data_IF_962111372276
#
_entry.id   IF_962111372276
#
_cell.length_a   1.000
_cell.length_b   1.000
_cell.length_c   1.000
_cell.angle_alpha   90.00
_cell.angle_beta   90.00
_cell.angle_gamma   90.00
#
_symmetry.space_group_name_H-M   'P 1'
#
loop_
_entity.id
_entity.type
_entity.pdbx_description
1 polymer ?
#
# COMPACT_ATOMS: atom_id res chain seq x y z
N UNK A 1 2.15 24.92 -12.42
CA UNK A 1 3.62 25.53 -10.91
C UNK A 1 4.72 24.64 -11.51
N UNK A 2 4.91 23.88 -12.26
CA UNK A 2 6.05 23.27 -12.33
C UNK A 2 6.99 23.52 -13.56
N UNK A 3 5.93 24.27 -14.38
CA UNK A 3 6.32 24.27 -15.68
C UNK A 3 7.64 25.25 -16.16
N UNK A 4 7.66 26.22 -15.25
CA UNK A 4 8.99 26.99 -15.63
C UNK A 4 10.38 26.25 -15.15
N UNK A 5 10.57 24.99 -14.57
CA UNK A 5 11.50 24.33 -13.73
C UNK A 5 11.82 23.13 -15.04
N UNK A 6 10.94 22.99 -16.43
CA UNK A 6 10.55 21.91 -17.22
C UNK A 6 12.00 21.80 -17.66
N UNK A 7 12.97 22.46 -17.62
CA UNK A 7 14.76 23.02 -18.33
C UNK A 7 15.41 22.26 -17.71
N UNK A 8 15.48 22.00 -16.19
CA UNK A 8 16.42 21.09 -15.06
C UNK A 8 16.63 19.95 -15.37
N UNK A 9 17.48 19.68 -15.42
CA UNK A 9 18.45 17.96 -14.86
C UNK A 9 17.56 17.90 -13.52
N UNK A 10 17.43 16.67 -13.37
CA UNK A 10 16.25 15.95 -12.09
C UNK A 10 17.30 14.41 -12.03
N UNK A 11 17.68 14.67 -10.97
CA UNK A 11 17.51 12.74 -11.02
C UNK A 11 16.49 12.27 -10.28
N UNK A 12 15.66 12.94 -9.55
CA UNK A 12 14.50 12.39 -9.01
C UNK A 12 13.28 13.23 -8.35
N UNK A 13 12.30 12.99 -8.27
CA UNK A 13 10.76 13.60 -7.76
C UNK A 13 10.61 13.02 -6.61
N UNK A 14 10.18 13.72 -5.18
CA UNK A 14 9.69 13.54 -4.49
C UNK A 14 8.38 14.11 -4.09
N UNK A 15 6.85 13.25 -3.93
CA UNK A 15 5.38 14.20 -4.48
C UNK A 15 5.06 13.14 -2.90
N UNK A 16 3.90 14.33 -2.32
CA UNK A 16 2.99 13.99 -1.21
C UNK A 16 1.81 15.03 -1.14
N UNK A 17 1.12 14.27 -1.98
CA UNK A 17 -0.14 14.69 -2.31
C UNK A 17 -1.15 13.47 -2.23
N UNK A 18 -2.81 13.83 -2.11
CA UNK A 18 -3.64 13.17 -2.33
C UNK A 18 -4.91 13.00 -1.56
N UNK A 19 -4.54 13.76 -0.86
CA UNK A 19 -6.13 14.46 0.64
C UNK A 19 -7.00 15.04 -0.11
N UNK A 20 -6.80 15.81 -0.98
CA UNK A 20 -7.66 16.71 -1.80
C UNK A 20 -8.38 15.89 -2.67
N UNK A 21 -8.16 14.84 -2.70
CA UNK A 21 -8.63 13.76 -4.10
C UNK A 21 -9.81 12.92 -3.25
N UNK A 22 -9.45 12.66 -1.82
CA UNK A 22 -10.39 11.56 -1.36
C UNK A 22 -11.74 12.04 -1.28
N UNK A 23 -12.14 13.27 -1.45
CA UNK A 23 -13.71 13.74 -2.14
C UNK A 23 -13.79 14.18 -3.47
N UNK A 24 -12.71 14.17 -4.04
CA UNK A 24 -12.75 14.53 -5.78
C UNK A 24 -11.70 14.23 -6.67
N UNK A 25 -12.47 13.35 -7.67
CA UNK A 25 -12.17 12.62 -8.47
C UNK A 25 -11.40 11.42 -8.09
N UNK A 26 -11.49 10.68 -6.83
CA UNK A 26 -11.03 9.94 -6.24
C UNK A 26 -10.93 8.47 -7.10
N UNK A 27 -11.97 8.16 -7.72
CA UNK A 27 -11.79 6.90 -8.43
C UNK A 27 -11.37 7.14 -9.81
N UNK A 28 -10.98 8.04 -10.37
CA UNK A 28 -9.92 8.73 -11.49
C UNK A 28 -8.66 8.51 -10.92
N UNK A 29 -8.04 8.39 -9.63
CA UNK A 29 -6.44 8.62 -8.90
C UNK A 29 -5.69 7.84 -9.32
N UNK A 30 -6.24 6.20 -9.36
CA UNK A 30 -4.90 5.30 -10.39
C UNK A 30 -5.30 5.53 -11.63
N UNK A 31 -5.53 6.33 -12.57
CA UNK A 31 -5.06 6.86 -13.93
C UNK A 31 -4.27 7.84 -13.72
N UNK A 32 -4.74 9.18 -13.17
CA UNK A 32 -4.52 10.64 -13.26
C UNK A 32 -3.37 10.40 -12.15
N UNK A 33 -2.93 9.25 -11.71
CA UNK A 33 -1.37 9.77 -10.88
C UNK A 33 -0.41 8.99 -11.33
N UNK A 34 -0.79 7.68 -12.21
CA UNK A 34 0.54 7.06 -13.22
C UNK A 34 0.77 8.08 -14.54
N UNK A 35 -0.23 9.06 -14.98
CA UNK A 35 0.01 9.80 -15.93
C UNK A 35 0.63 11.11 -15.65
N UNK A 36 0.46 11.76 -14.24
CA UNK A 36 1.42 12.21 -13.46
C UNK A 36 2.30 11.91 -13.36
N UNK A 37 2.88 10.83 -13.77
CA UNK A 37 4.27 10.35 -13.40
C UNK A 37 5.14 10.25 -14.53
N UNK A 38 4.25 9.78 -15.71
CA UNK A 38 4.65 9.82 -17.34
C UNK A 38 4.56 11.31 -17.84
N UNK A 39 3.56 11.88 -17.73
CA UNK A 39 3.74 13.47 -17.93
C UNK A 39 5.00 14.13 -17.70
N UNK A 40 5.64 14.09 -16.14
CA UNK A 40 6.32 14.61 -16.09
C UNK A 40 7.77 13.95 -16.60
N UNK A 41 7.77 12.80 -16.42
CA UNK A 41 9.12 11.66 -17.16
C UNK A 41 9.56 12.80 -18.38
N UNK A 42 8.47 12.40 -19.42
CA UNK A 42 8.50 13.13 -20.91
C UNK A 42 8.69 14.65 -20.91
N UNK A 43 7.81 15.22 -19.95
CA UNK A 43 8.19 16.94 -19.77
C UNK A 43 10.19 17.21 -19.52
N UNK A 44 10.20 16.68 -18.32
CA UNK A 44 11.92 16.86 -17.99
C UNK A 44 12.54 16.37 -18.65
N UNK A 45 12.49 15.02 -19.57
CA UNK A 45 13.44 14.26 -20.12
C UNK A 45 13.54 15.44 -21.18
N UNK A 46 12.35 16.21 -21.93
CA UNK A 46 12.32 16.44 -23.05
C UNK A 46 13.40 18.18 -22.83
N UNK A 47 12.77 18.90 -22.14
CA UNK A 47 12.97 19.96 -21.52
C UNK A 47 14.95 20.23 -21.42
N UNK A 48 15.09 19.19 -20.60
CA UNK A 48 16.62 18.83 -20.14
C UNK A 48 17.50 18.62 -21.63
N UNK A 49 16.77 18.76 -22.72
CA UNK A 49 17.46 17.75 -23.68
C UNK A 49 17.92 16.54 -23.60
N UNK A 50 17.27 15.44 -23.09
CA UNK A 50 17.32 14.51 -22.60
C UNK A 50 18.90 14.19 -21.45
N UNK A 51 19.16 14.86 -20.87
CA UNK A 51 19.89 15.11 -19.57
C UNK A 51 19.08 14.26 -18.59
N UNK A 52 18.13 14.77 -18.14
CA UNK A 52 17.46 13.89 -17.20
C UNK A 52 16.84 12.69 -17.98
N UNK A 53 17.40 11.54 -16.87
CA UNK A 53 17.17 10.31 -17.63
C UNK A 53 15.36 9.84 -18.07
N UNK A 54 15.02 9.03 -18.66
CA UNK A 54 13.50 9.11 -19.16
C UNK A 54 12.72 8.45 -18.93
N UNK A 55 12.97 7.40 -17.89
CA UNK A 55 12.39 6.87 -16.52
C UNK A 55 13.00 6.96 -14.99
N UNK A 56 13.28 8.59 -15.31
CA UNK A 56 13.80 8.72 -13.84
C UNK A 56 12.99 8.37 -12.41
N UNK A 57 13.30 8.19 -11.17
CA UNK A 57 13.28 7.88 -10.15
C UNK A 57 11.57 8.57 -9.73
N UNK A 58 10.55 8.06 -8.97
CA UNK A 58 9.71 9.05 -8.82
C UNK A 58 9.21 8.30 -7.66
N UNK A 59 9.60 9.35 -6.25
CA UNK A 59 8.77 8.68 -5.45
C UNK A 59 7.67 9.75 -4.66
N UNK A 60 6.72 8.79 -3.54
CA UNK A 60 5.82 9.53 -3.18
C UNK A 60 5.24 9.02 -1.91
N UNK A 61 4.66 9.96 -0.98
CA UNK A 61 3.94 9.35 0.13
C UNK A 61 2.84 8.69 0.50
N UNK A 62 2.19 7.65 1.30
CA UNK A 62 1.12 7.17 1.16
C UNK A 62 0.20 8.03 1.81
N UNK A 63 -1.20 8.24 1.46
CA UNK A 63 -1.44 9.17 2.53
C UNK A 63 -1.29 8.23 4.09
N UNK A 64 -1.38 9.17 5.31
CA UNK A 64 -1.14 8.92 6.44
C UNK A 64 -2.80 8.82 6.76
N UNK A 65 -3.42 8.62 8.21
CA UNK A 65 -4.25 8.52 8.54
C UNK A 65 -4.87 9.73 9.09
N UNK A 66 -6.15 9.60 9.15
CA UNK A 66 -7.25 11.06 9.23
C UNK A 66 -8.77 10.08 10.57
N UNK A 67 -8.81 11.23 11.16
CA UNK A 67 -10.52 10.98 12.11
C UNK A 67 -11.19 10.29 11.24
N UNK A 68 -12.05 9.36 11.81
CA UNK A 68 -13.17 9.15 10.84
C UNK A 68 -14.09 10.87 11.27
N UNK A 69 -14.92 10.76 9.98
CA UNK A 69 -15.76 12.10 10.37
C UNK A 69 -15.55 13.05 9.44
N UNK A 70 -13.71 13.19 9.08
CA UNK A 70 -13.61 13.78 8.13
C UNK A 70 -13.78 13.15 6.92
N UNK A 71 -13.80 12.20 6.67
CA UNK A 71 -14.01 11.41 5.49
C UNK A 71 -14.63 10.07 5.51
N UNK A 72 -15.50 9.63 4.62
CA UNK A 72 -16.21 8.26 4.62
C UNK A 72 -15.44 7.22 5.22
N UNK A 73 -15.81 6.44 5.34
CA UNK A 73 -14.46 5.17 6.00
C UNK A 73 -14.01 4.02 4.93
N UNK A 74 -14.31 4.34 3.59
CA UNK A 74 -14.20 3.62 2.88
C UNK A 74 -13.44 4.62 1.63
N UNK A 75 -13.56 5.91 1.80
CA UNK A 75 -12.41 7.09 0.67
C UNK A 75 -11.17 6.77 0.41
N UNK A 76 -10.96 6.93 1.91
CA UNK A 76 -9.31 7.37 2.48
C UNK A 76 -8.44 5.49 2.01
N UNK A 77 -8.83 5.08 2.70
CA UNK A 77 -8.01 3.44 2.00
C UNK A 77 -8.39 3.25 0.40
N UNK A 78 -9.07 3.96 -0.45
CA UNK A 78 -9.38 3.80 -1.66
C UNK A 78 -8.29 4.22 -2.52
N UNK A 79 -8.45 5.65 -1.86
CA UNK A 79 -7.21 7.37 -2.54
C UNK A 79 -5.75 6.14 -2.27
N UNK A 80 -5.60 5.61 -1.13
CA UNK A 80 -3.93 5.06 -0.87
C UNK A 80 -4.09 3.58 -1.64
N UNK A 81 -4.73 3.02 -1.81
CA UNK A 81 -5.08 1.90 -2.99
C UNK A 81 -4.50 2.49 -4.41
N UNK A 82 -5.36 3.34 -5.00
CA UNK A 82 -5.54 4.51 -6.09
C UNK A 82 -4.32 5.10 -5.94
N UNK A 83 -3.17 5.39 -5.07
CA UNK A 83 -1.78 5.94 -5.53
C UNK A 83 -0.82 5.07 -5.89
N UNK A 84 -1.15 3.36 -5.93
CA UNK A 84 -0.26 2.38 -6.49
C UNK A 84 -0.74 1.98 -7.79
N UNK A 85 -1.87 2.53 -8.59
CA UNK A 85 -2.35 2.73 -9.12
C UNK A 85 -3.33 0.86 -9.29
N UNK A 86 -3.70 1.00 -8.17
CA UNK A 86 -4.29 -0.20 -7.85
C UNK A 86 -3.54 -1.85 -7.72
N UNK A 87 -2.58 -1.65 -7.53
CA UNK A 87 -1.65 -2.69 -7.34
C UNK A 87 -1.25 -2.92 -6.02
N UNK A 88 -0.92 -2.19 -4.76
CA UNK A 88 -0.85 -2.13 -3.35
C UNK A 88 0.68 -1.70 -3.09
N UNK A 89 1.57 -1.90 -4.49
CA UNK A 89 3.03 -1.85 -3.90
C UNK A 89 2.99 -1.26 -5.23
N UNK A 90 4.76 -0.57 -5.38
CA UNK A 90 5.30 0.51 -6.35
C UNK A 90 6.82 -0.34 -6.27
N UNK A 91 7.41 -0.50 -7.04
CA UNK A 91 7.57 -0.64 -8.02
C UNK A 91 6.10 -1.38 -8.99
N UNK A 92 5.45 -0.55 -9.89
CA UNK A 92 4.67 -2.07 -10.82
C UNK A 92 4.74 -1.95 -12.13
N UNK A 93 4.06 -2.46 -13.04
CA UNK A 93 3.54 -2.33 -14.33
C UNK A 93 2.80 -0.88 -14.79
N UNK A 94 2.92 -0.42 -13.86
CA UNK A 94 2.49 1.06 -14.39
C UNK A 94 3.08 2.04 -13.81
N UNK A 95 3.82 1.71 -13.07
CA UNK A 95 4.59 3.10 -12.33
C UNK A 95 6.23 2.05 -11.85
N UNK A 96 6.87 1.93 -13.12
CA UNK A 96 8.52 1.96 -13.19
C UNK A 96 9.26 2.46 -12.51
N UNK A 97 10.70 2.30 -11.54
CA UNK A 97 11.32 3.01 -11.43
C UNK A 97 10.71 4.19 -10.04
N UNK A 98 9.20 3.64 -9.46
CA UNK A 98 9.04 4.23 -8.25
C UNK A 98 9.02 3.63 -7.13
N UNK A 99 9.12 4.08 -5.86
CA UNK A 99 9.40 4.06 -4.55
C UNK A 99 7.79 4.86 -3.71
N UNK A 100 7.73 4.27 -2.83
CA UNK A 100 6.81 4.54 -1.79
C UNK A 100 7.31 4.85 0.07
N UNK A 101 6.37 5.73 0.19
CA UNK A 101 6.78 5.69 1.51
C UNK A 101 5.77 5.76 2.10
N UNK A 102 5.24 4.14 3.21
CA UNK A 102 3.88 4.25 3.66
C UNK A 102 4.04 4.99 5.06
N UNK A 103 2.81 5.52 4.94
CA UNK A 103 2.50 6.17 6.31
C UNK A 103 1.38 6.46 7.19
N UNK A 104 0.65 5.20 7.11
CA UNK A 104 -0.63 5.17 7.53
C UNK A 104 -0.79 5.25 8.70
N UNK A 105 0.85 4.43 9.02
CA UNK A 105 1.02 4.19 11.02
C UNK A 105 1.62 5.82 11.41
N UNK A 106 1.52 7.01 10.98
CA UNK A 106 2.24 7.79 11.57
C UNK A 106 1.21 9.24 11.67
N UNK A 107 -0.13 8.38 11.86
CA UNK A 107 -1.36 9.09 11.84
C UNK A 107 -1.16 9.89 13.67
N UNK A 108 -2.07 11.19 14.22
CA UNK A 108 -1.92 11.99 15.46
C UNK A 108 -2.87 12.06 15.94
N UNK A 109 -3.96 11.94 16.33
CA UNK A 109 -4.83 12.66 17.03
C UNK A 109 -5.21 13.87 17.42
N UNK A 110 -4.14 13.96 17.83
CA UNK A 110 -3.75 14.93 18.70
C UNK A 110 -2.95 15.83 18.45
N UNK A 111 -2.36 15.72 16.62
CA UNK A 111 -2.16 16.87 15.88
C UNK A 111 -2.98 18.79 16.36
N UNK A 112 -2.02 19.17 16.68
CA UNK A 112 -3.07 20.78 16.60
C UNK A 112 -3.06 21.38 15.59
N UNK A 113 -2.77 20.29 14.34
CA UNK A 113 -2.71 21.33 12.97
C UNK A 113 -3.84 20.22 12.01
N UNK A 114 -4.88 19.52 12.91
CA UNK A 114 -5.44 18.60 12.72
C UNK A 114 -5.02 17.16 11.92
N UNK A 115 -5.79 16.16 11.98
CA UNK A 115 -5.56 14.62 12.05
C UNK A 115 -4.95 14.74 10.90
N UNK A 116 -5.17 14.69 9.44
CA UNK A 116 -4.34 14.78 8.20
C UNK A 116 -3.25 15.39 8.40
N UNK A 117 -2.41 16.11 8.78
CA UNK A 117 -1.24 16.07 8.95
C UNK A 117 -0.28 15.58 10.07
N UNK A 118 -0.28 14.92 9.58
CA UNK A 118 0.99 13.50 10.23
C UNK A 118 2.27 14.74 11.03
N UNK A 119 2.74 14.61 12.19
CA UNK A 119 3.77 15.14 12.90
C UNK A 119 5.08 14.55 12.66
N UNK A 120 4.86 13.67 12.65
CA UNK A 120 5.96 12.60 12.40
C UNK A 120 6.97 12.83 10.96
N UNK A 121 7.37 13.56 10.25
CA UNK A 121 8.04 14.01 9.30
C UNK A 121 8.78 13.71 8.81
N UNK A 122 9.87 13.32 9.52
CA UNK A 122 11.44 13.01 10.13
C UNK A 122 11.39 11.20 8.99
N UNK A 123 10.45 10.28 10.24
CA UNK A 123 9.83 8.97 9.58
C UNK A 123 9.00 9.01 8.51
N UNK A 124 8.50 9.89 7.82
CA UNK A 124 8.16 9.99 6.69
C UNK A 124 9.56 10.43 5.25
N UNK A 125 10.41 11.08 5.77
CA UNK A 125 11.34 11.27 5.14
C UNK A 125 12.21 10.00 5.10
N UNK A 126 12.45 9.46 6.01
CA UNK A 126 13.73 8.90 6.19
C UNK A 126 12.71 7.31 5.33
N UNK A 127 11.88 6.85 5.41
CA UNK A 127 10.90 6.43 4.25
C UNK A 127 10.98 5.92 3.11
N UNK A 128 11.06 7.43 2.37
CA UNK A 128 11.32 7.75 1.14
C UNK A 128 12.84 7.92 0.73
N UNK A 129 14.01 8.31 2.15
CA UNK A 129 15.54 8.25 1.90
C UNK A 129 15.74 6.58 1.85
N UNK A 130 15.32 5.89 2.44
CA UNK A 130 15.55 4.33 1.86
C UNK A 130 14.90 4.34 0.22
N UNK A 131 13.35 4.17 0.11
CA UNK A 131 13.10 4.12 -1.54
C UNK A 131 13.96 4.66 -2.43
N UNK A 132 14.52 6.09 -1.96
CA UNK A 132 15.80 6.46 -3.20
C UNK A 132 16.86 5.87 -2.72
N UNK A 133 17.83 5.72 -2.00
CA UNK A 133 18.79 4.57 -1.93
C UNK A 133 19.03 3.38 -2.80
N UNK A 134 17.45 2.78 -2.42
CA UNK A 134 17.57 1.46 -3.13
C UNK A 134 17.55 1.87 -4.83
N UNK A 135 16.59 2.48 -5.27
CA UNK A 135 15.59 2.87 -6.36
C UNK A 135 16.46 3.52 -7.11
N UNK A 136 17.06 4.89 -6.95
CA UNK A 136 17.71 5.97 -7.55
C UNK A 136 19.08 6.08 -7.42
N UNK A 137 19.50 5.16 -6.15
CA UNK A 137 21.09 4.96 -6.69
C UNK A 137 21.45 3.36 -6.14
N UNK A 138 20.67 2.43 -6.67
CA UNK A 138 20.92 1.09 -7.24
C UNK A 138 21.52 0.47 -5.86
N UNK A 139 21.09 0.69 -4.28
CA UNK A 139 21.61 -0.38 -3.56
C UNK A 139 20.58 -1.72 -3.29
N UNK A 140 21.48 -2.54 -3.99
CA UNK A 140 20.33 -3.66 -4.27
C UNK A 140 19.57 -4.32 -2.64
N UNK A 141 20.35 -4.26 -1.72
CA UNK A 141 20.19 -5.18 -0.85
C UNK A 141 19.42 -4.50 -0.02
N UNK A 142 19.30 -3.02 0.13
CA UNK A 142 18.47 -2.38 1.01
C UNK A 142 17.15 -2.55 0.81
N UNK A 143 16.65 -2.70 2.26
CA UNK A 143 15.12 -2.92 2.36
C UNK A 143 14.74 -1.25 2.76
N UNK A 144 14.10 -1.13 1.50
CA UNK A 144 12.92 -0.19 1.94
C UNK A 144 11.43 0.16 1.60
N UNK A 145 11.00 -1.19 1.60
CA UNK A 145 9.57 -1.72 1.63
C UNK A 145 9.08 -2.34 2.89
N UNK A 146 7.84 -2.32 3.24
CA UNK A 146 7.43 -3.63 4.14
C UNK A 146 6.96 -4.39 3.45
N UNK A 147 6.32 -5.42 4.04
CA UNK A 147 6.21 -6.75 3.86
C UNK A 147 5.22 -7.26 2.90
N UNK A 148 5.29 -7.40 1.86
CA UNK A 148 4.21 -7.85 0.98
C UNK A 148 3.72 -9.11 0.86
N UNK A 149 2.39 -9.53 0.82
CA UNK A 149 2.01 -11.09 0.81
C UNK A 149 2.43 -11.37 -1.35
N UNK A 150 3.10 -12.91 -0.89
CA UNK A 150 3.60 -13.51 -2.10
C UNK A 150 2.79 -14.17 -2.51
N UNK A 151 1.82 -15.47 -1.29
CA UNK A 151 0.96 -16.37 -1.70
C UNK A 151 -0.43 -16.28 -0.77
N UNK A 152 -1.24 -16.92 -0.81
CA UNK A 152 -2.43 -16.71 -0.28
C UNK A 152 -2.68 -17.86 -0.58
N UNK A 153 -3.47 -18.80 0.34
CA UNK A 153 -4.17 -20.39 0.50
C UNK A 153 -4.95 -20.11 1.47
N UNK A 154 -6.25 -20.95 0.85
CA UNK A 154 -7.49 -20.89 1.87
C UNK A 154 -7.55 -22.37 1.40
N UNK A 155 -7.66 -22.41 3.40
CA UNK A 155 -7.97 -23.75 3.83
C UNK A 155 -8.79 -23.58 4.03
N UNK A 156 -9.66 -24.10 3.69
CA UNK A 156 -10.85 -24.18 3.91
C UNK A 156 -11.92 -25.37 5.13
N UNK A 157 -11.32 -26.29 4.68
CA UNK A 157 -11.18 -27.24 6.06
C UNK A 157 -10.90 -27.08 7.85
N UNK A 158 -10.17 -26.07 7.42
CA UNK A 158 -9.35 -25.77 9.03
C UNK A 158 -10.01 -24.25 9.21
N UNK A 159 -10.81 -23.71 8.79
CA UNK A 159 -11.30 -22.25 8.81
C UNK A 159 -10.47 -21.29 8.54
N UNK A 160 -9.60 -22.03 7.80
CA UNK A 160 -7.95 -20.52 7.96
C UNK A 160 -7.87 -20.11 6.60
N UNK A 161 -7.30 -18.62 6.44
CA UNK A 161 -6.38 -18.10 5.46
C UNK A 161 -5.28 -17.77 5.63
N UNK A 162 -4.23 -19.30 4.95
CA UNK A 162 -2.69 -18.54 5.02
C UNK A 162 -2.36 -18.09 3.93
N UNK A 163 -1.50 -16.95 5.05
CA UNK A 163 -0.54 -15.72 3.90
C UNK A 163 0.69 -16.00 4.04
N UNK A 164 1.70 -15.99 2.50
CA UNK A 164 2.95 -16.26 2.85
C UNK A 164 4.12 -15.08 2.21
N UNK A 165 4.73 -14.07 3.05
CA UNK A 165 4.79 -13.00 2.76
C UNK A 165 6.36 -13.38 2.17
N UNK A 166 6.76 -12.36 0.98
CA UNK A 166 8.08 -12.42 0.78
C UNK A 166 9.25 -12.01 1.11
N UNK A 167 8.90 -11.11 2.17
CA UNK A 167 9.86 -10.74 3.17
C UNK A 167 9.53 -11.11 4.81
N UNK A 168 10.32 -11.23 5.85
CA UNK A 168 10.38 -11.44 6.79
C UNK A 168 9.28 -10.32 7.54
N UNK A 169 8.53 -11.13 8.34
CA UNK A 169 7.33 -10.11 9.67
C UNK A 169 7.58 -10.63 10.79
N UNK A 170 7.19 -9.24 11.22
CA UNK A 170 7.21 -9.29 12.37
C UNK A 170 5.43 -8.90 13.24
N UNK A 171 4.98 -9.52 13.77
CA UNK A 171 3.71 -9.28 14.34
C UNK A 171 3.93 -8.83 15.90
N UNK A 172 3.88 -7.86 15.64
CA UNK A 172 3.83 -6.63 16.97
C UNK A 172 3.02 -6.91 17.88
N UNK A 173 1.61 -7.12 17.62
CA UNK A 173 0.46 -7.22 18.12
C UNK A 173 -0.41 -8.38 17.50
N UNK A 174 -1.26 -8.95 18.21
CA UNK A 174 -2.40 -9.99 17.16
C UNK A 174 -4.09 -8.86 17.19
N UNK A 175 -4.37 -8.69 16.02
CA UNK A 175 -5.52 -7.47 15.96
C UNK A 175 -6.63 -8.46 15.22
N UNK A 176 -8.15 -7.68 15.76
CA UNK A 176 -8.91 -8.79 14.88
C UNK A 176 -9.94 -8.01 14.21
N UNK A 177 -9.40 -7.12 13.94
CA UNK A 177 -10.05 -5.92 12.46
C UNK A 177 -9.55 -5.52 11.29
N UNK A 178 -8.23 -5.47 11.84
CA UNK A 178 -7.48 -4.84 10.93
C UNK A 178 -7.48 -5.48 8.77
N UNK A 179 -7.45 -6.73 9.17
CA UNK A 179 -7.77 -7.94 8.52
C UNK A 179 -9.22 -7.70 8.21
N UNK A 180 -9.73 -8.06 6.98
CA UNK A 180 -11.23 -8.17 6.75
C UNK A 180 -11.44 -9.01 5.27
N UNK A 181 -11.99 -10.06 5.31
CA UNK A 181 -12.56 -10.64 4.09
C UNK A 181 -13.74 -10.32 3.37
N UNK A 182 -13.95 -10.66 2.40
CA UNK A 182 -15.03 -10.21 1.86
C UNK A 182 -15.74 -11.91 1.23
N UNK A 183 -17.17 -12.34 1.86
CA UNK A 183 -17.96 -13.00 2.04
C UNK A 183 -19.13 -13.03 1.21
N UNK A 184 -19.40 -13.29 0.29
CA UNK A 184 -20.37 -13.70 -0.30
C UNK A 184 -21.34 -14.37 -0.06
N UNK A 185 -22.62 -14.24 0.25
CA UNK A 185 -24.27 -15.02 0.02
C UNK A 185 -24.37 -15.08 -1.82
N UNK A 186 -25.78 -15.97 -1.61
CA UNK A 186 -26.63 -15.37 -2.75
C UNK A 186 -27.00 -13.98 -3.28
N UNK A 187 -26.84 -13.24 -2.49
CA UNK A 187 -27.39 -11.71 -2.74
C UNK A 187 -26.73 -10.57 -2.63
N UNK A 188 -25.44 -10.95 -1.62
CA UNK A 188 -24.36 -9.62 -1.45
C UNK A 188 -23.09 -10.28 -1.02
N UNK A 189 -22.14 -9.48 -1.35
CA UNK A 189 -20.54 -9.56 -0.85
C UNK A 189 -20.87 -8.65 0.56
N UNK A 190 -20.36 -9.18 2.17
CA UNK A 190 -20.13 -8.30 2.63
C UNK A 190 -18.60 -8.01 3.55
N UNK A 191 -17.78 -7.23 3.80
CA UNK A 191 -16.83 -7.14 4.26
C UNK A 191 -16.94 -7.52 5.66
N UNK A 192 -16.18 -8.78 6.27
CA UNK A 192 -15.90 -9.16 7.92
C UNK A 192 -15.09 -9.09 8.20
N UNK A 193 -14.45 -8.62 9.60
CA UNK A 193 -13.41 -8.66 10.51
C UNK A 193 -12.93 -9.77 10.90
N UNK A 194 -11.48 -10.48 10.25
CA UNK A 194 -11.32 -11.80 10.95
C UNK A 194 -9.92 -11.65 11.80
N UNK A 195 -10.19 -12.17 12.44
CA UNK A 195 -8.81 -12.41 13.69
C UNK A 195 -7.90 -13.32 13.25
N UNK A 196 -6.22 -12.47 13.40
CA UNK A 196 -4.83 -13.03 13.48
C UNK A 196 -5.33 -14.36 14.32
N UNK A 197 -4.50 -15.48 13.89
CA UNK A 197 -4.88 -16.67 14.15
C UNK A 197 -2.40 -17.20 14.54
N UNK A 198 -2.34 -18.02 13.80
CA UNK A 198 -0.89 -18.49 14.39
C UNK A 198 -0.26 -17.84 13.35
N UNK A 199 1.12 -17.32 13.14
CA UNK A 199 2.13 -16.90 12.44
C UNK A 199 3.25 -17.52 13.12
N UNK A 200 4.19 -17.05 11.99
CA UNK A 200 5.64 -17.05 12.08
C UNK A 200 6.67 -15.87 11.34
N UNK A 201 7.92 -16.86 11.17
CA UNK A 201 8.58 -15.18 10.65
C UNK A 201 8.22 -14.82 8.95
N UNK A 202 7.74 -15.61 8.38
CA UNK A 202 6.80 -15.67 7.13
C UNK A 202 6.04 -15.96 6.53
N UNK A 203 5.02 -16.47 7.57
CA UNK A 203 3.50 -16.50 7.59
C UNK A 203 2.65 -16.36 8.45
N UNK A 204 1.32 -15.68 7.66
CA UNK A 204 0.07 -15.15 9.17
C UNK A 204 -1.17 -16.08 8.23
N UNK A 205 -1.43 -17.14 9.45
CA UNK A 205 -3.02 -17.61 9.02
C UNK A 205 -3.92 -16.46 9.99
N UNK A 206 -4.71 -16.11 9.01
CA UNK A 206 -6.39 -15.60 9.65
C UNK A 206 -7.49 -16.44 10.34
N UNK A 207 -8.67 -16.45 10.95
CA UNK A 207 -9.59 -17.50 11.24
C UNK A 207 -10.23 -17.00 10.46
N UNK A 208 -11.09 -17.73 9.46
CA UNK A 208 -12.23 -16.99 8.83
C UNK A 208 -13.49 -17.73 8.71
N UNK A 209 -13.62 -18.56 10.03
CA UNK A 209 -14.59 -19.07 10.55
C UNK A 209 -15.88 -18.28 10.60
N UNK A 210 -16.19 -17.07 10.40
CA UNK A 210 -17.11 -15.95 10.33
C UNK A 210 -17.59 -16.03 9.15
N UNK A 211 -17.09 -16.46 7.86
CA UNK A 211 -17.92 -16.17 6.82
C UNK A 211 -18.61 -17.77 6.55
N UNK A 212 -19.72 -17.56 6.48
CA UNK A 212 -20.62 -18.58 5.86
C UNK A 212 -21.40 -18.74 4.77
N UNK A 213 -20.61 -17.99 3.87
CA UNK A 213 -20.70 -17.62 2.02
C UNK A 213 -19.34 -18.76 1.63
N UNK A 214 -19.06 -18.01 0.20
CA UNK A 214 -18.22 -17.91 -0.14
C UNK A 214 -17.23 -16.41 0.01
N UNK A 215 -16.42 -17.15 0.31
CA UNK A 215 -15.13 -16.09 0.33
C UNK A 215 -14.30 -15.73 -0.95
N UNK A 216 -14.51 -14.85 -1.37
CA UNK A 216 -14.49 -13.96 -2.68
C UNK A 216 -12.51 -13.01 -2.31
N UNK A 217 -12.40 -12.33 -1.46
CA UNK A 217 -11.61 -11.48 -1.32
C UNK A 217 -11.24 -11.18 -0.10
N UNK A 218 -9.81 -11.23 0.49
CA UNK A 218 -9.45 -10.29 1.52
C UNK A 218 -8.76 -9.10 2.03
N UNK A 219 -8.60 -8.40 2.75
CA UNK A 219 -7.76 -6.70 2.72
C UNK A 219 -7.25 -6.65 4.02
N UNK A 220 -6.20 -6.26 4.17
CA UNK A 220 -5.21 -5.79 5.27
C UNK A 220 -5.78 -3.96 4.86
N UNK A 221 -5.33 -3.48 6.81
CA UNK A 221 -5.29 -2.23 6.96
C UNK A 221 -6.50 -1.07 5.89
N UNK A 222 -7.37 -1.45 5.65
CA UNK A 222 -8.59 -0.83 4.86
C UNK A 222 -9.32 0.14 4.87
N UNK A 223 -9.28 0.93 6.52
CA UNK A 223 -9.99 1.99 7.01
C UNK A 223 -8.58 3.25 7.34
N UNK A 224 -9.55 4.33 7.63
CA UNK A 224 -9.01 5.74 7.75
C UNK A 224 -8.14 5.76 8.53
N UNK A 225 -8.33 5.12 9.76
CA UNK A 225 -7.62 4.87 10.82
C UNK A 225 -6.88 3.19 11.37
N UNK A 226 -5.80 2.52 10.29
CA UNK A 226 -6.10 1.42 10.61
C UNK A 226 -4.93 0.64 12.02
N UNK A 227 -3.96 1.49 11.94
CA UNK A 227 -3.46 1.36 13.33
C UNK A 227 -2.91 2.68 14.16
N UNK A 228 -2.45 2.47 15.65
CA UNK A 228 -2.46 3.91 16.17
C UNK A 228 -0.83 3.69 15.59
N UNK A 229 -0.09 5.26 16.02
CA UNK A 229 1.50 5.58 15.95
C UNK A 229 2.47 4.39 16.13
N UNK A 230 3.04 4.37 14.85
CA UNK A 230 3.53 2.90 15.04
C UNK A 230 3.36 1.48 15.49
N UNK A 231 2.24 1.50 15.78
CA UNK A 231 1.60 0.44 16.10
C UNK A 231 0.82 -0.57 15.33
N UNK A 232 1.24 -0.39 13.81
CA UNK A 232 0.05 -1.68 13.24
C UNK A 232 1.12 -3.12 13.28
N UNK A 233 -0.09 -4.06 13.12
CA UNK A 233 0.67 -5.39 13.44
C UNK A 233 1.25 -5.97 12.94
N UNK A 234 1.89 -5.29 11.57
CA UNK A 234 2.55 -6.27 10.23
C UNK A 234 3.68 -4.94 10.22
N UNK A 235 4.59 -5.56 10.61
CA UNK A 235 6.23 -4.69 10.32
C UNK A 235 7.42 -5.87 9.33
N UNK A 236 8.47 -5.20 8.78
CA UNK A 236 9.40 -5.75 8.99
C UNK A 236 10.51 -5.49 10.16
N UNK A 237 10.76 -6.99 10.28
CA UNK A 237 11.54 -6.90 11.77
C UNK A 237 12.83 -5.66 11.93
N UNK A 238 13.93 -5.73 11.06
CA UNK A 238 14.67 -4.96 10.97
C UNK A 238 14.63 -3.41 10.57
N UNK A 239 13.92 -3.00 9.97
CA UNK A 239 13.82 -1.64 9.17
C UNK A 239 12.51 -1.43 9.83
N UNK A 240 11.91 -2.11 10.95
CA UNK A 240 10.46 -1.26 11.08
C UNK A 240 9.58 -0.36 10.08
N UNK A 241 9.79 -1.11 8.75
CA UNK A 241 8.97 -0.68 7.63
C UNK A 241 7.31 -1.52 7.83
N UNK A 242 6.12 -0.92 8.23
CA UNK A 242 5.01 -1.10 8.17
C UNK A 242 4.26 -1.52 7.08
N UNK A 243 4.18 -3.15 6.80
CA UNK A 243 2.90 -3.43 5.18
C UNK A 243 1.96 -2.29 4.99
N UNK A 244 2.58 -1.93 3.88
CA UNK A 244 1.37 -1.50 2.86
C UNK A 244 -0.23 -1.57 3.04
N UNK A 245 -1.51 -1.20 3.18
CA UNK A 245 -2.36 -1.59 2.94
C UNK A 245 -3.04 -2.55 1.56
N UNK A 246 -3.44 -3.64 1.53
CA UNK A 246 -3.90 -4.07 -0.23
C UNK A 246 -5.06 -4.94 0.26
N UNK A 247 -5.37 -5.31 -1.45
CA UNK A 247 -6.29 -6.15 -1.21
C UNK A 247 -6.15 -7.34 -2.07
N UNK A 248 -6.82 -8.71 -2.00
CA UNK A 248 -6.04 -9.81 -2.85
C UNK A 248 -7.64 -10.55 -3.29
N UNK A 249 -8.03 -10.96 -4.09
CA UNK A 249 -8.89 -11.72 -4.61
C UNK A 249 -8.54 -13.63 -4.49
N UNK A 250 -9.69 -14.25 -3.88
CA UNK A 250 -9.40 -15.69 -3.68
C UNK A 250 -9.42 -16.69 -5.49
N UNK A 251 -8.70 -16.49 -5.92
CA UNK A 251 -8.80 -16.94 -7.15
C UNK A 251 -8.57 -18.64 -6.81
N UNK A 252 -9.66 -19.66 -6.35
CA UNK A 252 -9.73 -20.65 -6.12
C UNK A 252 -10.95 -21.56 -5.99
N UNK A 253 -12.03 -21.18 -7.16
CA UNK A 253 -13.45 -21.85 -6.34
C UNK A 253 -13.22 -23.16 -7.72
N UNK A 254 -12.23 -23.99 -7.88
CA UNK A 254 -12.24 -25.37 -8.68
C UNK A 254 -11.40 -26.64 -8.28
N UNK A 255 -11.78 -27.53 -8.19
CA UNK A 255 -10.36 -29.03 -7.94
C UNK A 255 -9.69 -28.84 -9.26
N UNK A 256 -8.67 -28.49 -9.45
CA UNK A 256 -7.48 -29.08 -10.47
C UNK A 256 -7.55 -28.11 -11.61
N UNK A 257 -7.04 -27.22 -11.31
CA UNK A 257 -5.65 -26.90 -12.53
C UNK A 257 -4.38 -25.96 -11.63
N UNK A 258 -3.44 -26.04 -12.40
CA UNK A 258 -2.43 -25.47 -11.75
C UNK A 258 -2.39 -24.16 -12.46
N UNK A 259 -2.60 -23.01 -12.16
CA UNK A 259 -2.49 -21.65 -12.27
C UNK A 259 -1.04 -21.11 -12.64
N UNK A 260 -0.25 -21.20 -13.66
CA UNK A 260 1.21 -20.40 -13.65
C UNK A 260 1.01 -18.90 -13.25
N UNK A 261 1.85 -18.09 -12.53
CA UNK A 261 1.97 -16.62 -12.08
C UNK A 261 2.83 -16.35 -14.08
N UNK A 262 2.31 -15.31 -13.84
CA UNK A 262 2.51 -14.66 -15.12
C UNK A 262 4.08 -13.96 -14.50
N UNK A 263 4.61 -14.11 -15.64
CA UNK A 263 6.06 -13.54 -15.78
C UNK A 263 6.04 -11.81 -15.90
#
# INVERSE_FOLDING_TARGET
MIHPLSNMTLKGVIWYQGESNVNFNRDLYNCTFPALIEDWRQTFHHGSQGQTERLFPFGFVQLSSVLAGAVSNDQLPQIRWHQTADFGYVPNLRMPNTFMAVAMDLGDRNSPFGSVHPRDKQTVAYRLHLGARAVAYGEKQLIFQGPLPEKIELLADKGLLNIRYSQQIQVQRQDDKIFEISCCDDHQCKWLPVPMNTFSTQSLALNISSCQGTLVAFRYAWTTWPCEYKQCPLYHPSSTLPAPPFTAFITNQMPGHHSKVAQ
#
